data_IF_186087030459
#
_entry.id   IF_186087030459
#
_cell.length_a   1.000
_cell.length_b   1.000
_cell.length_c   1.000
_cell.angle_alpha   90.00
_cell.angle_beta   90.00
_cell.angle_gamma   90.00
#
_symmetry.space_group_name_H-M   'P 1'
#
loop_
_entity.id
_entity.type
_entity.pdbx_description
1 polymer ?
#
# COMPACT_ATOMS: atom_id res chain seq x y z
N UNK A 1 21.44 -5.95 28.42
CA UNK A 1 21.60 -5.34 26.99
C UNK A 1 22.38 -6.47 25.78
N UNK A 2 21.86 -7.39 26.16
CA UNK A 2 22.02 -8.72 25.10
C UNK A 2 20.69 -9.60 24.81
N UNK A 3 19.40 -9.20 23.88
CA UNK A 3 18.91 -9.84 23.92
C UNK A 3 18.36 -9.38 22.29
N UNK A 4 18.72 -8.49 22.19
CA UNK A 4 18.19 -7.68 20.77
C UNK A 4 19.34 -8.54 19.43
N UNK A 5 20.63 -8.93 19.74
CA UNK A 5 21.40 -9.40 18.83
C UNK A 5 21.45 -10.74 18.04
N UNK A 6 20.25 -11.35 18.27
CA UNK A 6 20.75 -13.04 18.27
C UNK A 6 19.40 -13.29 16.31
N UNK A 7 18.73 -12.49 16.74
CA UNK A 7 18.02 -12.96 15.40
C UNK A 7 18.28 -12.12 14.13
N UNK A 8 19.43 -11.29 14.60
CA UNK A 8 19.91 -10.79 12.79
C UNK A 8 20.25 -11.60 11.94
N UNK A 9 20.63 -13.14 12.09
CA UNK A 9 21.43 -14.31 11.37
C UNK A 9 20.48 -15.23 10.86
N UNK A 10 19.05 -14.52 10.89
CA UNK A 10 18.56 -15.23 9.92
C UNK A 10 17.63 -14.94 8.83
N UNK A 11 17.71 -13.13 8.49
CA UNK A 11 17.25 -13.10 7.19
C UNK A 11 17.73 -13.16 6.49
N UNK A 12 16.81 -13.15 5.25
CA UNK A 12 17.30 -14.31 3.67
C UNK A 12 17.41 -12.70 2.60
N UNK A 13 18.71 -12.80 2.60
CA UNK A 13 19.02 -11.52 1.35
C UNK A 13 18.66 -11.68 0.29
N UNK A 14 17.71 -10.83 -0.89
CA UNK A 14 17.23 -10.69 -1.75
C UNK A 14 17.72 -9.37 -2.69
N UNK A 15 17.87 -10.16 -3.82
CA UNK A 15 18.53 -9.01 -5.04
C UNK A 15 17.48 -8.59 -5.68
N UNK A 16 17.08 -7.62 -5.68
CA UNK A 16 15.69 -6.85 -6.45
C UNK A 16 16.27 -5.97 -7.21
N UNK A 17 15.89 -5.71 -8.39
CA UNK A 17 15.82 -4.53 -9.50
C UNK A 17 17.33 -5.43 -10.58
N UNK A 18 17.72 -4.51 -11.74
CA UNK A 18 18.62 -4.48 -12.43
C UNK A 18 19.42 -3.21 -12.78
N UNK A 19 20.57 -3.80 -13.03
CA UNK A 19 21.52 -2.60 -13.43
C UNK A 19 22.04 -1.27 -12.19
N UNK A 20 21.65 -0.48 -12.69
CA UNK A 20 22.12 0.52 -11.18
C UNK A 20 20.86 0.58 -10.42
N UNK A 21 19.93 -0.33 -10.59
CA UNK A 21 18.69 -0.06 -9.85
C UNK A 21 18.78 -1.63 -8.57
N UNK A 22 19.69 -1.99 -8.63
CA UNK A 22 19.62 -3.18 -8.25
C UNK A 22 19.91 -2.94 -6.42
N UNK A 23 19.23 -3.85 -5.86
CA UNK A 23 18.90 -3.92 -4.16
C UNK A 23 18.93 -4.45 -3.41
N UNK A 24 19.54 -5.27 -2.50
CA UNK A 24 19.42 -5.90 -1.46
C UNK A 24 18.76 -5.89 -0.54
N UNK A 25 17.71 -6.71 -0.49
CA UNK A 25 16.78 -6.67 0.53
C UNK A 25 16.99 -7.51 1.79
N UNK A 26 16.69 -7.55 2.98
CA UNK A 26 17.00 -8.33 3.63
C UNK A 26 15.58 -8.76 4.44
N UNK A 27 15.26 -9.80 4.32
CA UNK A 27 13.38 -10.35 4.44
C UNK A 27 13.41 -11.86 5.66
N UNK A 28 12.23 -11.84 6.60
CA UNK A 28 11.76 -12.71 7.22
C UNK A 28 11.97 -13.94 6.57
N UNK A 29 12.74 -14.58 6.83
CA UNK A 29 12.36 -16.35 6.44
C UNK A 29 11.31 -16.72 5.78
N UNK A 30 9.35 -15.91 6.74
CA UNK A 30 8.50 -16.64 6.24
C UNK A 30 7.74 -15.18 5.28
N UNK A 31 8.59 -14.31 4.76
CA UNK A 31 8.30 -13.63 3.88
C UNK A 31 7.78 -14.53 2.55
N UNK A 32 6.89 -14.49 2.03
CA UNK A 32 6.23 -14.77 0.37
C UNK A 32 6.10 -13.47 0.54
N UNK A 33 6.16 -12.88 -1.07
CA UNK A 33 5.90 -12.50 -2.08
C UNK A 33 4.53 -12.77 -2.55
N UNK A 34 4.01 -11.73 -2.69
CA UNK A 34 2.34 -11.77 -2.97
C UNK A 34 2.20 -12.22 -4.02
N UNK A 35 1.19 -13.13 -4.46
CA UNK A 35 0.88 -14.23 -5.85
C UNK A 35 -0.17 -13.31 -6.37
N UNK A 36 0.02 -13.09 -7.30
CA UNK A 36 -1.19 -12.09 -7.92
C UNK A 36 -2.26 -13.17 -8.29
N UNK A 37 -2.07 -14.65 -8.57
CA UNK A 37 -3.37 -15.65 -8.95
C UNK A 37 -4.08 -15.60 -7.33
N UNK A 38 -3.15 -15.88 -6.56
CA UNK A 38 -3.68 -15.85 -5.44
C UNK A 38 -4.68 -14.94 -4.73
N UNK A 39 -4.24 -13.54 -4.58
CA UNK A 39 -4.95 -12.29 -4.87
C UNK A 39 -6.25 -12.28 -5.87
N UNK A 40 -6.02 -12.82 -6.93
CA UNK A 40 -7.14 -12.65 -7.96
C UNK A 40 -8.16 -13.88 -7.30
N UNK A 41 -7.69 -15.18 -7.21
CA UNK A 41 -8.90 -16.04 -6.54
C UNK A 41 -9.51 -15.44 -5.44
N UNK A 42 -8.71 -14.95 -4.83
CA UNK A 42 -9.34 -14.58 -3.51
C UNK A 42 -10.53 -13.39 -3.51
N UNK A 43 -10.06 -12.22 -4.54
CA UNK A 43 -10.72 -11.21 -4.94
C UNK A 43 -12.06 -11.95 -5.34
N UNK A 44 -11.88 -13.08 -6.07
CA UNK A 44 -13.38 -13.37 -7.18
C UNK A 44 -13.76 -13.77 -6.32
N UNK A 45 -13.47 -15.07 -4.97
CA UNK A 45 -14.47 -15.91 -3.71
C UNK A 45 -15.09 -14.90 -3.00
N UNK A 46 -14.38 -13.96 -2.97
CA UNK A 46 -14.99 -12.84 -1.31
C UNK A 46 -16.36 -12.33 -1.60
N UNK A 47 -17.12 -12.27 -0.51
CA UNK A 47 -18.27 -12.02 -1.20
C UNK A 47 -18.41 -10.29 -0.44
N UNK A 48 -17.75 -10.24 0.27
CA UNK A 48 -17.29 -8.70 0.95
C UNK A 48 -15.78 -8.35 1.16
N UNK A 49 -15.07 -7.04 0.33
CA UNK A 49 -13.90 -7.15 0.32
C UNK A 49 -13.49 -5.44 1.16
N UNK A 50 -12.66 -5.41 1.94
CA UNK A 50 -11.95 -4.79 2.67
C UNK A 50 -10.90 -4.22 2.21
N UNK A 51 -10.73 -3.26 1.84
CA UNK A 51 -9.08 -3.15 0.99
C UNK A 51 -8.59 -1.71 1.82
N UNK A 52 -7.53 -2.03 2.58
CA UNK A 52 -6.91 -0.89 3.21
C UNK A 52 -5.42 -0.88 2.57
N UNK A 53 -5.11 0.70 2.14
CA UNK A 53 -4.21 1.04 0.90
C UNK A 53 -3.38 2.23 2.26
N UNK A 54 -2.09 2.14 2.23
CA UNK A 54 -1.30 3.35 3.04
C UNK A 54 -0.98 3.77 1.94
N UNK A 55 -0.49 4.91 1.99
CA UNK A 55 -0.41 6.17 1.13
C UNK A 55 0.64 6.49 0.92
N UNK A 56 2.04 6.87 1.69
CA UNK A 56 2.93 7.31 1.48
C UNK A 56 3.84 6.09 1.40
N UNK A 57 4.57 5.66 -0.04
CA UNK A 57 5.24 4.50 0.02
C UNK A 57 4.33 3.33 -0.75
N UNK A 58 3.52 3.65 -1.07
CA UNK A 58 2.68 2.52 -1.37
C UNK A 58 1.87 3.03 -2.15
N UNK A 59 0.64 3.82 -2.75
CA UNK A 59 0.26 4.63 -3.73
C UNK A 59 0.84 5.41 -4.20
N UNK A 60 1.82 6.18 -3.17
CA UNK A 60 2.58 7.66 -3.90
C UNK A 60 3.84 6.87 -3.76
N UNK A 61 5.13 7.53 -4.25
CA UNK A 61 6.32 7.01 -3.82
C UNK A 61 6.76 8.07 -2.85
N UNK A 62 7.11 7.47 -1.66
CA UNK A 62 7.82 7.85 -0.22
C UNK A 62 8.21 9.24 -0.62
N UNK A 63 9.20 9.40 -1.74
CA UNK A 63 10.09 10.88 -1.51
C UNK A 63 9.65 11.29 -2.89
N UNK A 64 8.13 11.16 -2.80
CA UNK A 64 7.67 12.24 -4.51
C UNK A 64 7.85 13.60 -3.74
N UNK A 65 8.45 14.75 -4.85
CA UNK A 65 8.15 16.08 -4.46
C UNK A 65 6.33 16.33 -4.58
N UNK A 66 6.18 15.40 -5.79
CA UNK A 66 4.19 16.02 -5.65
C UNK A 66 3.52 14.96 -4.63
N UNK A 67 3.46 15.39 -3.65
CA UNK A 67 2.59 14.94 -2.71
C UNK A 67 1.03 14.72 -3.48
N UNK A 68 0.40 14.66 -3.71
CA UNK A 68 -1.20 14.80 -4.51
C UNK A 68 -1.26 13.74 -5.65
N UNK A 69 -2.05 12.82 -5.69
CA UNK A 69 -2.10 11.57 -6.60
C UNK A 69 -2.59 12.34 -7.85
N UNK A 70 -1.69 10.80 -9.01
CA UNK A 70 -1.93 11.39 -10.30
C UNK A 70 -3.50 10.68 -10.48
N UNK A 71 -3.71 11.64 -11.64
CA UNK A 71 -5.23 11.49 -12.15
C UNK A 71 -5.47 9.62 -12.58
N UNK A 72 -4.65 9.20 -12.78
CA UNK A 72 -4.54 7.76 -13.06
C UNK A 72 -4.88 6.92 -11.54
N UNK A 73 -3.60 7.45 -10.39
CA UNK A 73 -4.48 6.36 -9.04
C UNK A 73 -6.07 7.40 -8.64
N UNK A 74 -6.73 8.33 -8.99
CA UNK A 74 -8.20 9.10 -8.78
C UNK A 74 -8.96 7.84 -9.48
N UNK A 75 -8.16 7.43 -10.99
CA UNK A 75 -9.40 6.71 -12.24
C UNK A 75 -9.49 4.95 -10.95
N UNK A 76 -7.83 5.09 -11.31
CA UNK A 76 -7.77 3.03 -10.57
C UNK A 76 -8.97 2.95 -9.28
N UNK A 77 -8.39 4.73 -7.64
CA UNK A 77 -9.40 4.24 -6.76
C UNK A 77 -11.02 4.38 -7.03
N UNK A 78 -11.63 5.48 -8.00
CA UNK A 78 -12.72 5.51 -8.53
C UNK A 78 -13.05 3.83 -9.10
N UNK A 79 -13.04 3.23 -9.48
CA UNK A 79 -12.82 2.44 -10.62
C UNK A 79 -13.52 0.98 -9.13
N UNK A 80 -12.06 0.87 -8.74
CA UNK A 80 -12.16 0.15 -7.19
C UNK A 80 -13.27 0.09 -6.21
N UNK A 81 -13.48 1.51 -6.21
CA UNK A 81 -14.28 1.77 -4.94
C UNK A 81 -16.03 1.71 -6.23
N UNK A 82 -16.44 1.63 -6.74
CA UNK A 82 -17.51 1.64 -7.92
C UNK A 82 -18.05 -0.08 -7.81
N UNK A 83 -17.84 -1.07 -7.16
CA UNK A 83 -17.52 -2.13 -7.03
C UNK A 83 -18.01 -2.30 -5.97
N UNK A 84 -19.85 -2.69 -5.80
CA UNK A 84 -20.51 -2.80 -4.68
C UNK A 84 -19.78 -3.56 -3.33
N UNK A 85 -19.61 -4.28 -3.47
CA UNK A 85 -18.93 -5.17 -2.49
C UNK A 85 -17.51 -4.96 -2.00
N UNK A 86 -16.59 -3.81 -2.26
CA UNK A 86 -15.76 -3.19 -2.21
C UNK A 86 -15.69 -1.83 -0.86
N UNK A 87 -15.40 -2.10 -0.06
CA UNK A 87 -15.26 -1.09 1.07
C UNK A 87 -13.48 -1.01 0.76
N UNK A 88 -13.28 0.35 0.34
CA UNK A 88 -11.82 0.75 0.09
C UNK A 88 -11.68 2.09 1.00
N UNK A 89 -10.22 1.78 1.81
CA UNK A 89 -9.65 3.23 2.68
C UNK A 89 -8.35 3.32 2.26
N UNK A 90 -7.90 4.85 1.96
CA UNK A 90 -6.52 4.99 2.26
C UNK A 90 -6.14 5.31 3.88
N UNK A 91 -5.02 4.78 4.30
CA UNK A 91 -4.69 5.22 5.24
C UNK A 91 -3.50 5.55 5.69
N UNK A 92 -3.23 6.69 6.13
CA UNK A 92 -1.76 7.77 5.85
C UNK A 92 -2.19 8.34 7.39
N UNK A 93 -0.47 8.56 7.47
CA UNK A 93 -0.12 9.65 8.33
C UNK A 93 -0.01 11.38 7.91
N UNK A 94 -0.60 11.21 6.99
CA UNK A 94 -0.98 12.77 6.50
C UNK A 94 -2.28 13.47 7.18
N UNK A 95 -2.45 15.07 7.75
CA UNK A 95 -3.70 15.62 8.10
C UNK A 95 -4.88 15.34 7.01
N UNK A 96 -5.56 15.34 7.76
CA UNK A 96 -7.19 14.90 7.32
C UNK A 96 -7.65 15.68 5.95
N UNK A 97 -7.28 17.33 6.14
CA UNK A 97 -7.47 18.13 4.96
C UNK A 97 -7.12 17.73 3.59
N UNK A 98 -5.58 17.66 3.98
CA UNK A 98 -4.79 17.28 2.20
C UNK A 98 -5.43 16.16 2.15
N UNK A 99 -5.79 14.94 2.60
CA UNK A 99 -6.52 13.73 1.72
C UNK A 99 -7.24 14.20 1.23
N UNK A 100 -8.66 15.12 2.19
CA UNK A 100 -9.76 15.66 1.59
C UNK A 100 -9.85 16.34 0.43
N UNK A 101 -8.73 17.05 0.29
CA UNK A 101 -9.26 17.67 -1.04
C UNK A 101 -8.41 16.88 -2.20
N UNK A 102 -7.47 16.25 -1.90
CA UNK A 102 -7.14 15.02 -2.82
C UNK A 102 -7.86 14.06 -3.28
N UNK A 103 -8.45 13.49 -2.55
CA UNK A 103 -9.31 12.76 -2.27
C UNK A 103 -10.66 13.03 -3.10
N UNK A 104 -10.99 14.62 -2.10
CA UNK A 104 -12.18 14.98 -3.51
C UNK A 104 -13.52 14.75 -4.39
N UNK A 105 -12.30 13.70 -5.57
CA UNK A 105 -13.02 12.78 -7.08
C UNK A 105 -13.81 12.13 -6.42
N UNK A 106 -13.22 11.25 -5.03
CA UNK A 106 -13.22 9.62 -4.79
C UNK A 106 -14.59 9.93 -3.81
N UNK A 107 -15.73 10.09 -4.71
CA UNK A 107 -16.49 9.96 -3.22
C UNK A 107 -16.92 9.17 -2.28
N UNK A 108 -17.24 7.98 -2.87
CA UNK A 108 -16.98 6.29 -2.32
C UNK A 108 -15.86 5.93 -1.68
N UNK A 109 -14.58 6.77 -1.66
CA UNK A 109 -13.28 5.50 -0.83
C UNK A 109 -13.44 6.70 0.88
N UNK A 110 -13.15 5.78 1.55
CA UNK A 110 -12.81 6.25 3.28
C UNK A 110 -11.45 6.97 3.37
N UNK A 111 -11.02 7.47 4.50
CA UNK A 111 -9.91 8.06 4.50
C UNK A 111 -10.04 7.97 6.32
N UNK A 112 -8.77 7.24 6.42
CA UNK A 112 -8.22 7.32 7.65
C UNK A 112 -6.85 7.68 7.82
N UNK A 113 -7.28 8.80 8.40
CA UNK A 113 -6.51 10.06 8.81
C UNK A 113 -5.50 10.26 10.08
N UNK A 114 -4.21 9.84 10.15
CA UNK A 114 -3.52 10.68 11.91
C UNK A 114 -2.84 11.93 11.45
N UNK A 115 -3.48 12.45 13.20
CA UNK A 115 -3.38 14.18 13.05
C UNK A 115 -4.29 14.73 12.44
N UNK A 116 -4.80 15.86 13.52
CA UNK A 116 -5.65 17.05 13.08
C UNK A 116 -4.32 17.98 13.55
#
# INVERSE_FOLDING_TARGET
>A
MERTCADHFRKRCSGIGLGFGFRVVALDPNFRKLSIDDIVSAYCRSKSRAILLDYDGTVMPQNSIIKSPSTEVISILNRLCGVPDNTVFIVSGRGRESLSRWFSPCKKLGIAAEHD
#
